data_IF_145035086120
#
_entry.id   IF_145035086120
#
_cell.length_a   1.000
_cell.length_b   1.000
_cell.length_c   1.000
_cell.angle_alpha   90.00
_cell.angle_beta   90.00
_cell.angle_gamma   90.00
#
_symmetry.space_group_name_H-M   'P 1'
#
loop_
_entity.id
_entity.type
_entity.pdbx_description
1 polymer ?
#
# COMPACT_ATOMS: atom_id res chain seq x y z
N UNK A 1 -19.59 -21.35 -15.28
CA UNK A 1 -19.17 -20.08 -13.70
C UNK A 1 -18.89 -18.86 -14.25
N UNK A 2 -17.97 -18.61 -15.59
CA UNK A 2 -16.71 -16.92 -15.87
C UNK A 2 -18.13 -15.57 -16.18
N UNK A 3 -19.11 -16.26 -16.64
CA UNK A 3 -20.58 -14.83 -16.91
C UNK A 3 -21.23 -14.62 -15.62
N UNK A 4 -21.09 -15.71 -14.42
CA UNK A 4 -21.65 -14.43 -13.10
C UNK A 4 -20.84 -13.67 -12.84
N UNK A 5 -19.76 -14.20 -12.65
CA UNK A 5 -18.45 -13.23 -12.23
C UNK A 5 -18.21 -11.73 -13.02
N UNK A 6 -18.82 -12.01 -14.09
CA UNK A 6 -18.38 -10.34 -15.06
C UNK A 6 -19.82 -10.05 -14.68
N UNK A 7 -20.79 -10.58 -14.98
CA UNK A 7 -22.14 -9.83 -13.87
C UNK A 7 -22.26 -9.27 -12.73
N UNK A 8 -21.34 -9.65 -11.94
CA UNK A 8 -21.21 -8.93 -10.83
C UNK A 8 -20.27 -7.43 -10.51
N UNK A 9 -19.19 -7.41 -11.35
CA UNK A 9 -18.50 -6.57 -12.06
C UNK A 9 -19.36 -4.90 -12.43
N UNK A 10 -20.48 -5.79 -13.32
CA UNK A 10 -20.98 -4.54 -14.19
C UNK A 10 -22.43 -3.71 -13.59
N UNK A 11 -22.65 -4.23 -12.36
CA UNK A 11 -23.68 -4.28 -11.58
C UNK A 11 -23.66 -2.76 -10.35
N UNK A 12 -24.27 -1.65 -10.45
CA UNK A 12 -24.02 -0.57 -10.04
C UNK A 12 -24.16 -0.88 -8.37
N UNK A 13 -23.71 -0.72 -7.41
CA UNK A 13 -23.86 -0.73 -6.24
C UNK A 13 -22.33 -1.60 -5.38
N UNK A 14 -22.28 -1.22 -4.13
CA UNK A 14 -21.38 -1.90 -3.01
C UNK A 14 -21.58 -2.97 -3.12
N UNK A 15 -20.95 -3.89 -3.87
CA UNK A 15 -20.69 -5.12 -4.21
C UNK A 15 -19.05 -5.85 -3.18
N UNK A 16 -19.09 -6.68 -2.24
CA UNK A 16 -17.89 -7.34 -1.45
C UNK A 16 -16.52 -7.24 -2.70
N UNK A 17 -17.06 -8.14 -3.87
CA UNK A 17 -16.62 -8.49 -4.99
C UNK A 17 -16.02 -6.75 -5.73
N UNK A 18 -16.70 -6.35 -6.05
CA UNK A 18 -15.98 -5.30 -6.70
C UNK A 18 -15.49 -4.47 -6.17
N UNK A 19 -15.69 -4.45 -4.77
CA UNK A 19 -14.94 -3.59 -3.72
C UNK A 19 -13.49 -4.28 -3.71
N UNK A 20 -12.92 -5.35 -3.77
CA UNK A 20 -12.09 -5.98 -3.90
C UNK A 20 -11.19 -6.45 -5.40
N UNK A 21 -12.32 -6.22 -6.10
CA UNK A 21 -11.23 -5.38 -7.66
C UNK A 21 -11.01 -4.41 -8.36
N UNK A 22 -11.71 -2.95 -7.27
CA UNK A 22 -11.72 -1.88 -7.91
C UNK A 22 -11.52 -0.84 -6.53
N UNK A 23 -10.77 -0.10 -6.86
CA UNK A 23 -10.78 1.20 -5.60
C UNK A 23 -11.96 1.79 -5.68
N UNK A 24 -12.19 2.35 -7.02
CA UNK A 24 -13.22 3.56 -7.21
C UNK A 24 -14.24 3.04 -6.25
N UNK A 25 -14.59 1.62 -6.22
CA UNK A 25 -16.27 0.89 -5.92
C UNK A 25 -16.06 1.35 -4.09
N UNK A 26 -15.05 1.76 -3.11
CA UNK A 26 -15.11 2.11 -1.91
C UNK A 26 -14.85 3.91 -1.83
N UNK A 27 -15.19 4.85 -2.62
CA UNK A 27 -14.87 6.15 -2.70
C UNK A 27 -16.44 6.81 -3.54
N UNK A 28 -16.70 7.47 -3.50
CA UNK A 28 -17.40 8.41 -4.20
C UNK A 28 -16.62 8.63 -5.58
N UNK A 29 -17.32 8.85 -6.80
CA UNK A 29 -16.41 9.25 -7.95
C UNK A 29 -15.32 10.80 -7.92
N UNK A 30 -15.68 11.70 -7.58
CA UNK A 30 -15.17 12.89 -7.75
C UNK A 30 -14.11 12.30 -6.90
N UNK A 31 -14.19 12.06 -5.41
CA UNK A 31 -12.99 12.05 -4.26
C UNK A 31 -12.07 10.83 -5.13
N UNK A 32 -12.65 9.78 -5.90
CA UNK A 32 -11.99 9.10 -6.34
C UNK A 32 -10.63 9.38 -7.39
N UNK A 33 -11.36 10.45 -8.39
CA UNK A 33 -10.51 11.15 -9.62
C UNK A 33 -9.70 12.21 -8.80
N UNK A 34 -10.17 13.15 -7.80
CA UNK A 34 -9.46 13.93 -7.28
C UNK A 34 -7.87 13.25 -6.78
N UNK A 35 -7.92 12.26 -5.87
CA UNK A 35 -7.17 11.57 -5.28
C UNK A 35 -6.00 11.13 -6.40
N UNK A 36 -6.65 10.47 -7.38
CA UNK A 36 -5.61 10.10 -8.47
C UNK A 36 -5.25 11.09 -9.70
N UNK A 37 -5.91 12.28 -10.02
CA UNK A 37 -4.92 13.12 -10.09
C UNK A 37 -4.12 14.37 -9.15
N UNK A 38 -4.50 14.40 -7.74
CA UNK A 38 -3.28 14.86 -7.05
C UNK A 38 -2.17 13.76 -7.03
N UNK A 39 -1.90 12.33 -7.22
CA UNK A 39 -1.21 11.17 -7.08
C UNK A 39 0.17 11.83 -8.26
N UNK A 40 -0.81 12.00 -9.28
CA UNK A 40 -0.66 11.60 -10.97
C UNK A 40 0.53 13.50 -11.02
N UNK A 41 -0.07 14.67 -10.37
CA UNK A 41 0.70 16.24 -10.02
C UNK A 41 1.61 15.68 -9.39
N UNK A 42 1.75 14.78 -8.50
CA UNK A 42 3.16 15.25 -7.62
C UNK A 42 4.03 14.06 -8.41
N UNK A 43 4.01 12.73 -8.77
CA UNK A 43 4.36 12.42 -9.56
C UNK A 43 5.21 12.97 -10.60
N UNK A 44 4.59 13.74 -11.46
CA UNK A 44 4.49 14.20 -12.68
C UNK A 44 5.81 15.02 -12.38
N UNK A 45 5.72 16.28 -11.02
CA UNK A 45 6.77 17.29 -10.57
C UNK A 45 8.50 16.84 -10.12
N UNK A 46 7.87 14.96 -9.66
CA UNK A 46 8.96 14.46 -8.97
C UNK A 46 9.72 13.83 -10.15
N UNK A 47 8.79 13.42 -11.39
CA UNK A 47 10.05 12.49 -12.78
C UNK A 47 10.72 14.39 -13.26
N UNK A 48 9.40 15.30 -13.06
CA UNK A 48 10.38 16.97 -14.03
C UNK A 48 11.70 17.52 -13.13
N UNK A 49 11.59 16.85 -11.94
CA UNK A 49 12.74 17.76 -10.88
C UNK A 49 14.00 16.63 -11.28
N UNK A 50 13.95 15.48 -11.07
CA UNK A 50 14.75 13.77 -11.36
C UNK A 50 15.28 14.30 -12.57
N UNK A 51 14.48 14.57 -13.89
CA UNK A 51 14.49 14.64 -15.46
C UNK A 51 15.51 15.98 -15.35
N UNK A 52 15.61 17.05 -14.71
CA UNK A 52 16.17 18.28 -15.27
C UNK A 52 17.64 18.82 -14.10
N UNK A 53 17.38 18.15 -13.06
CA UNK A 53 18.40 17.86 -11.63
C UNK A 53 20.09 17.71 -12.71
N UNK A 54 20.73 18.32 -12.61
CA UNK A 54 22.00 18.27 -13.00
C UNK A 54 22.99 17.20 -12.11
N UNK A 55 22.28 16.70 -11.07
CA UNK A 55 22.91 16.22 -9.83
C UNK A 55 22.31 15.27 -9.37
N UNK A 56 22.13 14.23 -8.69
CA UNK A 56 21.15 13.42 -7.74
C UNK A 56 20.40 14.14 -6.61
N UNK A 57 19.21 14.51 -6.86
CA UNK A 57 18.44 14.83 -6.07
C UNK A 57 18.08 14.44 -4.61
N UNK A 58 18.43 13.46 -4.55
CA UNK A 58 18.15 12.42 -3.17
C UNK A 58 16.80 12.63 -2.69
N UNK A 59 15.44 12.63 -3.48
CA UNK A 59 14.11 12.87 -3.46
C UNK A 59 13.59 11.76 -3.83
N UNK A 60 13.48 11.21 -2.72
CA UNK A 60 12.26 10.13 -2.72
C UNK A 60 11.23 10.18 -3.72
N UNK A 61 10.76 9.16 -4.06
CA UNK A 61 9.53 9.18 -4.98
C UNK A 61 8.31 9.24 -4.19
N UNK A 62 7.22 10.42 -4.82
CA UNK A 62 5.74 10.32 -3.38
C UNK A 62 5.35 9.27 -3.45
N UNK A 63 4.76 8.77 -2.35
CA UNK A 63 3.79 8.14 -1.97
C UNK A 63 2.64 8.47 -1.89
N UNK A 64 1.32 7.94 -2.63
CA UNK A 64 0.25 8.15 -2.98
C UNK A 64 -0.22 8.35 -1.82
N UNK A 65 -1.64 9.31 -1.73
CA UNK A 65 -2.64 9.66 -0.97
C UNK A 65 -3.17 8.40 -0.06
N UNK A 66 -3.23 7.97 1.31
CA UNK A 66 -4.33 7.15 1.60
C UNK A 66 -5.20 7.05 1.30
N UNK A 67 -5.79 5.49 0.91
CA UNK A 67 -7.57 5.31 0.08
C UNK A 67 -8.12 5.32 1.73
N UNK A 68 -9.26 5.61 1.56
CA UNK A 68 -10.29 5.33 2.40
C UNK A 68 -10.81 4.20 2.22
N UNK A 69 -10.59 3.61 3.64
CA UNK A 69 -10.73 1.56 4.01
C UNK A 69 -9.49 0.89 4.09
N UNK A 70 -8.23 1.87 3.20
CA UNK A 70 -7.26 1.02 3.34
C UNK A 70 -6.60 1.31 4.58
N UNK A 71 -5.74 0.49 5.40
CA UNK A 71 -5.47 0.90 6.87
C UNK A 71 -4.09 1.54 6.23
N UNK A 72 -3.84 2.79 7.22
CA UNK A 72 -2.58 3.75 7.35
C UNK A 72 -1.40 2.59 7.12
N UNK A 73 -0.63 2.69 6.02
CA UNK A 73 0.36 1.76 6.34
C UNK A 73 1.65 2.65 7.94
N UNK A 74 0.98 1.36 8.61
CA UNK A 74 1.85 1.65 9.48
C UNK A 74 3.30 0.96 9.42
N UNK A 75 4.34 1.91 10.19
CA UNK A 75 5.87 1.05 9.66
C UNK A 75 5.61 -0.53 10.23
N UNK A 76 6.10 -0.87 9.21
CA UNK A 76 6.54 -2.29 9.99
C UNK A 76 6.67 -2.10 10.95
N UNK A 77 6.77 -3.08 12.15
CA UNK A 77 7.09 -3.09 13.32
C UNK A 77 8.52 -3.60 13.21
N UNK A 78 9.91 -3.23 13.41
CA UNK A 78 10.97 -3.74 13.23
C UNK A 78 10.73 -4.53 13.82
N UNK A 79 10.97 -5.75 13.86
CA UNK A 79 11.04 -7.23 14.69
C UNK A 79 12.54 -7.20 14.87
N UNK A 80 12.93 -6.96 15.52
CA UNK A 80 14.70 -7.23 16.49
C UNK A 80 14.35 -8.94 16.43
N UNK A 81 14.91 -9.33 15.27
CA UNK A 81 15.33 -10.99 15.47
C UNK A 81 16.47 -11.36 16.80
N UNK A 82 15.99 -12.45 17.91
CA UNK A 82 17.27 -12.95 18.54
C UNK A 82 18.19 -12.85 18.27
N UNK A 83 19.39 -12.73 18.73
CA UNK A 83 20.80 -13.19 18.14
C UNK A 83 21.03 -14.88 18.56
N UNK A 84 21.54 -15.18 17.39
CA UNK A 84 21.90 -17.23 17.93
C UNK A 84 22.12 -17.48 19.00
N UNK A 85 23.00 -16.36 20.08
CA UNK A 85 23.34 -16.82 21.30
C UNK A 85 22.02 -16.40 22.37
N UNK A 86 21.38 -15.64 22.18
CA UNK A 86 19.82 -15.66 22.71
C UNK A 86 19.15 -16.73 22.98
N UNK A 87 18.80 -17.48 21.77
CA UNK A 87 18.51 -18.74 21.44
C UNK A 87 19.11 -20.18 21.90
N UNK A 88 20.74 -20.22 21.81
CA UNK A 88 21.58 -21.10 22.54
C UNK A 88 21.42 -21.39 24.12
N UNK A 89 20.76 -20.12 24.61
CA UNK A 89 20.91 -19.95 26.40
C UNK A 89 19.35 -19.91 26.50
N UNK A 90 18.59 -19.81 25.60
CA UNK A 90 17.30 -20.33 25.69
C UNK A 90 17.22 -21.89 26.10
N UNK A 91 17.24 -22.24 25.37
CA UNK A 91 17.86 -23.69 24.86
C UNK A 91 18.34 -24.51 25.97
N UNK A 92 19.47 -23.71 26.78
CA UNK A 92 19.98 -24.27 27.77
C UNK A 92 19.31 -24.42 28.73
N UNK A 93 18.57 -22.83 29.43
CA UNK A 93 17.51 -22.71 30.24
C UNK A 93 16.56 -24.38 30.09
N UNK A 94 16.11 -24.26 29.03
CA UNK A 94 15.05 -24.98 28.86
C UNK A 94 15.30 -26.74 29.38
N UNK A 95 16.20 -27.18 28.93
CA UNK A 95 16.90 -28.05 29.40
C UNK A 95 17.06 -28.53 31.11
N UNK A 96 17.16 -27.18 31.43
CA UNK A 96 17.60 -27.18 33.04
C UNK A 96 16.32 -27.12 34.14
N UNK A 97 14.89 -27.32 32.91
CA UNK A 97 13.92 -27.31 33.73
C UNK A 97 13.78 -28.65 33.87
#
# INVERSE_FOLDING_TARGET
MGVLIASLCGKPGRSALLAAMNESSAWGTTEHLLARISDGIELSNYLFIQANSSEDTGLEPPTPLPRPGQPEQQPEPQFEFASGSDVASFFTQMNNL
#
